data_IF_493862091282
#
_entry.id   IF_493862091282
#
_cell.length_a   1.000
_cell.length_b   1.000
_cell.length_c   1.000
_cell.angle_alpha   90.00
_cell.angle_beta   90.00
_cell.angle_gamma   90.00
#
_symmetry.space_group_name_H-M   'P 1'
#
loop_
_entity.id
_entity.type
_entity.pdbx_description
1 polymer ?
#
# COMPACT_ATOMS: atom_id res chain seq x y z
N UNK A 1 10.75 20.75 -37.69
CA UNK A 1 9.56 20.06 -36.90
C UNK A 1 9.64 19.16 -36.43
N UNK A 2 10.34 17.90 -37.06
CA UNK A 2 10.68 16.42 -36.69
C UNK A 2 11.37 16.66 -35.50
N UNK A 3 12.34 17.47 -35.57
CA UNK A 3 13.84 17.72 -34.22
C UNK A 3 12.90 18.47 -33.09
N UNK A 4 12.21 19.11 -33.18
CA UNK A 4 11.53 19.79 -32.03
C UNK A 4 11.05 18.83 -30.95
N UNK A 5 9.92 17.77 -32.46
CA UNK A 5 9.23 16.79 -31.45
C UNK A 5 9.99 15.80 -30.71
N UNK A 6 11.32 15.03 -31.22
CA UNK A 6 12.03 14.45 -30.81
C UNK A 6 12.59 15.14 -29.86
N UNK A 7 13.11 15.88 -29.32
CA UNK A 7 13.46 16.68 -28.57
C UNK A 7 12.86 17.11 -27.29
N UNK A 8 11.33 17.26 -27.55
CA UNK A 8 10.53 16.99 -26.62
C UNK A 8 10.38 15.49 -25.76
N UNK A 9 10.23 15.06 -26.67
CA UNK A 9 10.10 13.24 -26.47
C UNK A 9 11.43 12.82 -25.49
N UNK A 10 12.22 13.26 -25.91
CA UNK A 10 13.44 12.71 -25.29
C UNK A 10 13.49 13.38 -23.56
N UNK A 11 13.01 14.78 -23.78
CA UNK A 11 13.08 15.61 -22.32
C UNK A 11 12.14 15.17 -21.11
N UNK A 12 11.12 14.58 -21.95
CA UNK A 12 9.64 14.05 -21.33
C UNK A 12 10.33 12.62 -20.97
N UNK A 13 10.47 11.43 -21.38
CA UNK A 13 11.24 10.44 -20.91
C UNK A 13 12.45 10.43 -20.22
N UNK A 14 13.45 11.54 -20.14
CA UNK A 14 14.19 11.82 -19.28
C UNK A 14 13.48 11.89 -17.82
N UNK A 15 12.28 13.39 -18.04
CA UNK A 15 11.94 13.44 -16.83
C UNK A 15 10.85 12.42 -15.85
N UNK A 16 10.43 11.57 -17.07
CA UNK A 16 9.84 10.59 -16.45
C UNK A 16 10.68 9.45 -15.86
N UNK A 17 12.11 8.92 -16.26
CA UNK A 17 12.73 8.29 -15.82
C UNK A 17 13.47 8.62 -14.58
N UNK A 18 13.60 10.21 -14.10
CA UNK A 18 14.50 10.86 -13.57
C UNK A 18 13.41 10.62 -11.76
N UNK A 19 11.84 11.08 -11.76
CA UNK A 19 10.47 10.95 -11.26
C UNK A 19 10.23 9.43 -11.14
N UNK A 20 10.50 8.50 -11.08
CA UNK A 20 10.82 7.00 -10.93
C UNK A 20 12.14 6.80 -10.36
N UNK A 21 13.06 7.13 -10.65
CA UNK A 21 13.87 6.53 -10.00
C UNK A 21 14.04 7.65 -8.50
N UNK A 22 13.60 8.68 -8.13
CA UNK A 22 13.09 9.24 -7.25
C UNK A 22 12.34 8.56 -6.32
N UNK A 23 11.16 8.35 -6.87
CA UNK A 23 10.00 7.51 -6.00
C UNK A 23 10.81 6.13 -5.97
N UNK A 24 11.61 5.66 -6.38
CA UNK A 24 12.24 3.88 -6.01
C UNK A 24 12.89 4.09 -4.73
N UNK A 25 13.70 5.69 -4.79
CA UNK A 25 14.70 5.62 -4.17
C UNK A 25 14.20 5.98 -2.65
N UNK A 26 12.60 6.65 -2.83
CA UNK A 26 12.30 7.31 -1.40
C UNK A 26 11.38 5.92 -0.99
N UNK A 27 11.06 4.72 -1.58
CA UNK A 27 10.62 3.79 -1.26
C UNK A 27 11.46 3.09 -0.77
N UNK A 28 13.03 2.87 -1.25
CA UNK A 28 13.56 2.06 -0.43
C UNK A 28 14.40 2.56 0.95
N UNK A 29 14.13 4.22 0.98
CA UNK A 29 14.75 4.37 2.40
C UNK A 29 13.85 4.08 3.24
N UNK A 30 12.63 4.53 2.84
CA UNK A 30 10.76 3.79 3.30
C UNK A 30 11.56 2.33 4.37
N UNK A 31 11.50 1.57 3.36
CA UNK A 31 11.98 0.05 3.53
C UNK A 31 12.68 -0.13 4.52
N UNK A 32 13.84 0.69 4.46
CA UNK A 32 14.96 0.32 5.55
C UNK A 32 14.58 0.60 6.86
N UNK A 33 14.25 1.94 6.94
CA UNK A 33 13.45 2.51 8.20
C UNK A 33 12.68 1.92 8.93
N UNK A 34 11.73 1.50 8.37
CA UNK A 34 10.49 0.13 8.33
C UNK A 34 11.04 -0.46 9.30
N UNK A 35 12.43 -1.13 8.29
CA UNK A 35 12.68 -2.72 8.87
C UNK A 35 13.53 -2.23 10.39
N UNK A 36 14.23 -1.31 10.49
CA UNK A 36 14.42 -0.97 11.59
C UNK A 36 13.39 -0.60 12.69
N UNK A 37 12.50 0.03 12.73
CA UNK A 37 11.86 0.10 13.40
C UNK A 37 10.73 -0.88 13.91
N UNK A 38 10.90 -2.03 13.04
CA UNK A 38 10.21 -3.56 13.07
C UNK A 38 10.68 -4.16 14.21
N UNK A 39 12.21 -3.72 13.60
CA UNK A 39 13.82 -4.81 14.89
C UNK A 39 13.21 -4.07 16.02
N UNK A 40 12.81 -2.77 16.37
CA UNK A 40 12.64 -2.17 17.98
C UNK A 40 11.42 -2.51 18.49
N UNK A 41 10.36 -3.14 17.58
CA UNK A 41 9.12 -3.30 17.80
C UNK A 41 8.32 -2.29 17.71
N UNK A 42 8.47 -0.89 17.44
CA UNK A 42 7.95 0.16 17.24
C UNK A 42 6.47 0.22 16.18
N UNK A 43 6.73 -0.78 15.19
CA UNK A 43 5.77 -0.94 14.54
C UNK A 43 3.97 -1.46 14.84
N UNK A 44 3.18 -0.38 14.92
CA UNK A 44 1.33 -1.01 15.37
C UNK A 44 0.44 -0.03 14.66
N UNK A 45 -0.57 -0.14 15.13
CA UNK A 45 -1.39 0.15 14.28
C UNK A 45 -1.64 2.25 14.47
N UNK A 46 -1.15 2.09 15.54
CA UNK A 46 -0.83 3.76 15.60
C UNK A 46 0.29 4.69 15.06
N UNK A 47 1.26 3.98 15.06
CA UNK A 47 2.00 4.00 13.86
C UNK A 47 1.74 4.17 12.10
N UNK A 48 0.94 3.35 12.26
CA UNK A 48 0.56 3.45 10.95
C UNK A 48 -0.50 4.68 10.63
N UNK A 49 -1.35 4.73 11.84
CA UNK A 49 -2.36 6.17 11.68
C UNK A 49 -1.51 7.57 11.89
N UNK A 50 -0.63 7.67 12.39
CA UNK A 50 0.53 8.88 12.73
C UNK A 50 1.11 8.93 11.03
N UNK A 51 1.53 7.93 10.46
CA UNK A 51 2.18 8.38 9.33
C UNK A 51 0.71 8.96 8.24
N UNK A 52 -0.40 8.64 8.21
CA UNK A 52 -1.00 9.07 7.59
C UNK A 52 -1.35 10.36 7.87
N UNK A 53 -1.46 10.71 8.99
CA UNK A 53 -1.72 12.10 9.50
C UNK A 53 -1.23 13.11 9.00
N UNK A 54 0.67 12.31 9.30
CA UNK A 54 1.21 13.48 8.70
C UNK A 54 1.60 13.37 7.15
N UNK A 55 1.05 12.95 6.63
CA UNK A 55 1.21 12.18 5.05
C UNK A 55 2.44 12.11 4.68
N UNK A 56 2.67 11.31 5.39
CA UNK A 56 3.94 9.88 4.77
C UNK A 56 3.40 8.82 4.30
N UNK A 57 3.32 8.85 2.89
CA UNK A 57 2.28 7.86 2.27
C UNK A 57 3.52 6.62 2.46
N UNK A 58 4.35 6.84 1.85
CA UNK A 58 5.29 5.90 1.39
C UNK A 58 5.61 5.46 2.74
N UNK A 59 5.85 6.13 4.14
CA UNK A 59 6.72 4.56 5.26
C UNK A 59 5.35 4.52 5.57
N UNK A 60 4.00 4.84 5.23
CA UNK A 60 2.69 3.96 5.60
C UNK A 60 3.25 2.85 4.82
N UNK A 61 3.08 3.21 3.73
CA UNK A 61 3.32 1.28 2.40
C UNK A 61 4.32 0.63 3.24
N UNK A 62 5.24 1.11 3.64
CA UNK A 62 6.38 0.57 3.96
C UNK A 62 6.26 -0.16 5.12
N UNK A 63 5.81 0.47 6.04
CA UNK A 63 5.47 -0.25 7.45
C UNK A 63 4.77 -0.85 7.51
N UNK A 64 3.44 -0.87 6.80
CA UNK A 64 2.56 -2.14 6.70
C UNK A 64 3.13 -3.46 6.18
N UNK A 65 3.85 -3.09 4.51
CA UNK A 65 4.03 -3.92 3.73
C UNK A 65 4.86 -4.83 5.06
N UNK A 66 5.97 -4.14 5.44
CA UNK A 66 6.82 -4.97 6.73
C UNK A 66 5.79 -6.22 7.99
N UNK A 67 5.00 -5.50 8.53
CA UNK A 67 4.23 -5.97 9.40
C UNK A 67 3.41 -7.00 8.85
N UNK A 68 2.59 -6.68 7.55
CA UNK A 68 2.28 -8.24 6.42
C UNK A 68 3.28 -8.76 5.83
N UNK A 69 3.97 -8.97 5.53
CA UNK A 69 5.33 -9.76 4.82
C UNK A 69 4.49 -9.46 3.05
N UNK A 70 3.77 -8.73 2.89
CA UNK A 70 3.42 -8.23 1.23
C UNK A 70 4.29 -7.57 0.30
N UNK A 71 4.04 -7.22 -0.37
CA UNK A 71 5.08 -7.04 -1.10
C UNK A 71 4.63 -4.91 -1.02
N UNK A 72 5.17 -3.85 -1.31
CA UNK A 72 4.75 -2.67 -1.19
C UNK A 72 3.93 -2.64 -2.94
N UNK A 73 3.59 -3.24 -3.97
CA UNK A 73 2.92 -3.35 -4.75
C UNK A 73 1.41 -3.76 -4.96
N UNK A 74 1.40 -4.46 -3.80
CA UNK A 74 0.27 -5.40 -3.42
C UNK A 74 -0.13 -4.23 -2.38
N UNK A 75 0.21 -3.97 -1.43
CA UNK A 75 -0.23 -2.51 -0.63
C UNK A 75 -0.71 -1.45 -1.59
N UNK A 76 -0.21 -0.71 -2.17
CA UNK A 76 -0.84 0.23 -3.24
C UNK A 76 -1.48 -0.23 -4.04
N UNK A 77 -1.29 -1.55 -4.41
CA UNK A 77 -2.97 -1.51 -5.38
C UNK A 77 -4.12 -1.89 -4.22
N UNK A 78 -4.21 -2.57 -3.25
CA UNK A 78 -4.86 -2.49 -2.51
C UNK A 78 -5.62 -0.80 -1.67
N UNK A 79 -4.51 0.06 -1.60
CA UNK A 79 -4.94 1.24 -1.30
C UNK A 79 -5.97 1.87 -2.23
N UNK A 80 -5.46 1.58 -3.64
CA UNK A 80 -6.32 2.14 -4.65
C UNK A 80 -7.79 1.49 -5.12
N UNK A 81 -8.08 0.28 -4.89
CA UNK A 81 -9.48 -0.59 -4.49
C UNK A 81 -10.63 0.13 -3.55
N UNK A 82 -11.40 0.44 -4.67
CA UNK A 82 -12.68 1.13 -4.55
C UNK A 82 -13.40 0.63 -2.82
N UNK A 83 -13.65 -0.46 -3.12
CA UNK A 83 -14.27 -1.36 -2.08
C UNK A 83 -13.18 -1.43 -0.68
N UNK A 84 -11.86 -1.02 -0.74
CA UNK A 84 -11.58 -1.63 0.39
C UNK A 84 -11.19 -2.85 1.12
N UNK A 85 -11.71 -3.25 -0.04
CA UNK A 85 -11.87 -4.99 0.53
C UNK A 85 -10.65 -5.74 1.13
N UNK A 86 -9.13 -5.58 -0.13
CA UNK A 86 -7.99 -6.10 0.39
C UNK A 86 -7.51 -5.66 1.15
N UNK A 87 -7.52 -4.00 1.68
CA UNK A 87 -6.86 -3.42 2.79
C UNK A 87 -7.95 -4.03 4.23
N UNK A 88 -8.89 -4.05 4.25
CA UNK A 88 -9.71 -4.59 5.10
C UNK A 88 -9.17 -6.23 5.73
N UNK A 89 -9.25 -6.74 4.45
CA UNK A 89 -8.29 -8.18 5.12
C UNK A 89 -7.20 -7.90 5.56
N UNK A 90 -6.27 -7.60 4.89
CA UNK A 90 -4.98 -6.98 5.42
C UNK A 90 -4.38 -6.47 6.97
N UNK A 91 -5.67 -5.34 7.04
CA UNK A 91 -5.53 -4.94 8.14
C UNK A 91 -6.42 -6.05 9.30
N UNK A 92 -7.62 -6.39 9.24
CA UNK A 92 -8.18 -7.85 10.02
C UNK A 92 -6.77 -8.97 10.39
N UNK A 93 -6.06 -8.98 9.26
CA UNK A 93 -4.97 -10.24 9.30
C UNK A 93 -4.34 -9.96 10.39
N UNK A 94 -3.43 -8.39 10.81
CA UNK A 94 -2.97 -8.07 12.03
C UNK A 94 -3.71 -7.70 12.83
N UNK A 95 -5.07 -8.36 12.85
CA UNK A 95 -5.96 -8.32 14.53
C UNK A 95 -6.04 -6.19 14.66
N UNK A 96 -5.64 -5.32 14.03
CA UNK A 96 -6.55 -3.92 14.45
C UNK A 96 -8.02 -4.02 14.58
N UNK A 97 -8.24 -3.35 15.65
CA UNK A 97 -9.26 -2.93 16.16
C UNK A 97 -9.84 -2.48 15.31
N UNK A 98 -11.48 -2.36 15.61
CA UNK A 98 -12.41 -1.64 13.96
C UNK A 98 -12.52 -0.14 14.15
N UNK A 99 -12.21 0.65 15.46
CA UNK A 99 -11.91 1.96 15.44
C UNK A 99 -10.96 2.53 14.90
N UNK A 100 -9.63 1.92 15.17
CA UNK A 100 -8.43 2.12 14.65
C UNK A 100 -8.90 1.58 13.17
N UNK A 101 -9.32 0.29 12.53
CA UNK A 101 -9.33 0.33 11.29
C UNK A 101 -10.24 1.08 10.52
N UNK A 102 -10.94 1.87 11.02
CA UNK A 102 -12.16 2.74 10.57
C UNK A 102 -11.51 4.38 10.36
N UNK A 103 -10.76 4.79 11.77
CA UNK A 103 -9.71 6.01 11.44
C UNK A 103 -8.62 6.03 10.03
N UNK A 104 -8.06 4.79 9.79
CA UNK A 104 -7.08 4.94 8.99
C UNK A 104 -7.80 4.41 7.40
N UNK A 105 -8.90 3.80 7.36
CA UNK A 105 -9.98 3.79 6.04
C UNK A 105 -9.82 5.27 5.67
N UNK A 106 -11.23 5.79 6.68
CA UNK A 106 -10.95 7.26 6.46
C UNK A 106 -9.94 8.34 6.01
N UNK A 107 -8.65 8.29 6.34
CA UNK A 107 -7.60 8.83 6.01
C UNK A 107 -7.51 8.48 4.34
N UNK A 108 -7.51 7.29 4.17
CA UNK A 108 -6.98 6.77 2.69
C UNK A 108 -8.36 7.23 2.05
N UNK A 109 -9.59 6.91 2.50
CA UNK A 109 -10.65 7.25 1.29
C UNK A 109 -10.46 8.63 1.40
N UNK A 110 -10.50 10.04 2.19
CA UNK A 110 -9.85 11.73 2.31
C UNK A 110 -8.95 12.23 1.11
N UNK A 111 -7.75 11.03 1.01
CA UNK A 111 -6.93 11.54 -0.07
C UNK A 111 -7.14 11.11 -1.56
N UNK A 112 -8.49 10.34 -1.47
CA UNK A 112 -8.91 9.62 -2.88
C UNK A 112 -9.88 10.54 -3.90
N UNK A 113 -10.74 10.34 -2.88
CA UNK A 113 -12.29 10.92 -3.21
C UNK A 113 -12.39 12.05 -2.88
N UNK A 114 -12.96 13.23 -3.83
CA UNK A 114 -13.26 14.73 -3.69
C UNK A 114 -14.57 14.78 -3.09
N UNK A 115 -14.53 14.48 -1.39
CA UNK A 115 -15.59 15.01 -0.29
C UNK A 115 -15.12 13.92 1.05
N UNK A 116 -15.26 14.98 2.21
CA UNK A 116 -15.31 14.32 3.45
C UNK A 116 -16.96 13.12 3.61
N UNK A 117 -18.14 14.05 2.80
CA UNK A 117 -19.19 13.45 2.80
C UNK A 117 -19.48 11.64 2.30
N UNK A 118 -18.32 12.34 0.99
CA UNK A 118 -18.43 10.67 0.39
C UNK A 118 -17.28 9.45 1.36
N UNK A 119 -16.19 10.20 1.73
CA UNK A 119 -15.36 9.09 2.79
C UNK A 119 -16.22 8.40 3.59
N UNK A 120 -16.87 9.44 4.70
CA UNK A 120 -18.00 8.66 5.51
C UNK A 120 -18.53 7.50 5.27
N UNK A 121 -19.47 8.00 4.21
CA UNK A 121 -20.37 6.91 3.59
C UNK A 121 -19.48 5.37 3.08
N UNK A 122 -18.61 5.62 2.46
CA UNK A 122 -17.69 4.38 2.24
C UNK A 122 -17.24 3.98 3.37
N UNK A 123 -16.66 4.46 4.91
CA UNK A 123 -16.55 4.21 5.72
C UNK A 123 -17.24 3.07 6.71
N UNK A 124 -18.37 3.86 6.65
CA UNK A 124 -20.20 3.13 6.87
C UNK A 124 -19.97 1.29 6.46
N UNK A 125 -19.91 1.10 5.57
CA UNK A 125 -19.79 0.16 4.42
C UNK A 125 -18.50 -0.85 4.33
N UNK A 126 -17.45 -0.17 4.71
CA UNK A 126 -16.18 -1.44 4.55
C UNK A 126 -16.52 -1.41 6.15
N UNK A 127 -16.62 -0.72 7.18
CA UNK A 127 -16.84 -1.54 8.62
C UNK A 127 -17.70 -2.52 9.01
N UNK A 128 -18.99 -2.60 8.63
CA UNK A 128 -19.36 -3.70 8.12
C UNK A 128 -18.80 -5.18 7.94
N UNK A 129 -18.38 -4.97 6.42
CA UNK A 129 -17.37 -5.70 5.96
C UNK A 129 -16.39 -6.53 6.92
N UNK A 130 -15.62 -5.42 7.11
CA UNK A 130 -14.62 -5.51 8.49
C UNK A 130 -14.81 -6.36 9.97
N UNK A 131 -16.01 -6.00 10.19
CA UNK A 131 -16.68 -7.05 11.36
C UNK A 131 -16.88 -8.56 10.84
N UNK A 132 -17.60 -8.58 9.94
CA UNK A 132 -17.84 -10.02 9.74
C UNK A 132 -16.42 -10.98 8.94
N UNK A 133 -15.25 -10.00 8.50
CA UNK A 133 -13.61 -10.62 8.58
C UNK A 133 -13.38 -11.58 9.52
N UNK A 134 -13.68 -13.02 9.60
CA UNK A 134 -12.86 -13.52 10.83
C UNK A 134 -11.05 -13.34 10.42
N UNK A 135 -10.18 -13.03 12.06
CA UNK A 135 -8.70 -13.04 11.49
C UNK A 135 -8.23 -14.07 11.36
N UNK A 136 -8.20 -15.22 11.48
CA UNK A 136 -8.24 -16.73 10.72
C UNK A 136 -7.74 -16.57 9.58
N UNK A 137 -9.25 -16.11 9.15
CA UNK A 137 -9.43 -16.46 7.74
C UNK A 137 -8.04 -15.42 6.98
N UNK A 138 -8.58 -14.13 7.28
CA UNK A 138 -7.80 -13.18 6.69
C UNK A 138 -6.18 -13.45 6.88
N UNK A 139 -5.59 -14.37 7.59
CA UNK A 139 -4.53 -14.53 8.13
C UNK A 139 -4.15 -15.45 6.46
N UNK A 140 -5.01 -16.09 6.61
CA UNK A 140 -4.55 -17.31 5.15
C UNK A 140 -4.62 -16.54 3.96
N UNK A 141 -5.82 -15.88 3.86
CA UNK A 141 -5.60 -14.91 2.51
C UNK A 141 -4.85 -14.29 2.30
N UNK A 142 -4.01 -13.93 3.18
CA UNK A 142 -2.61 -12.66 2.94
C UNK A 142 -1.47 -13.95 2.94
N UNK A 143 -1.68 -15.15 3.63
CA UNK A 143 -0.68 -15.69 3.20
C UNK A 143 -0.58 -16.40 1.57
N UNK A 144 -2.24 -16.62 1.16
CA UNK A 144 -2.27 -17.17 0.08
C UNK A 144 -1.96 -15.85 -1.19
N UNK A 145 -1.90 -14.80 -0.62
CA UNK A 145 -1.39 -13.51 -1.79
C UNK A 145 0.03 -13.72 -1.84
N UNK A 146 1.07 -13.90 -0.30
CA UNK A 146 2.17 -13.93 0.02
C UNK A 146 3.41 -15.00 -1.28
N UNK A 147 2.25 -16.02 -1.58
CA UNK A 147 2.62 -16.99 -2.08
C UNK A 147 2.67 -17.10 -3.94
N UNK A 148 1.94 -16.71 -3.88
CA UNK A 148 1.34 -16.03 -5.56
C UNK A 148 2.01 -15.16 -5.65
N UNK A 149 2.55 -14.12 -4.98
CA UNK A 149 2.98 -12.81 -5.94
C UNK A 149 4.75 -13.73 -6.22
N UNK A 150 5.13 -14.62 -4.88
CA UNK A 150 6.24 -15.00 -4.67
C UNK A 150 6.43 -16.02 -6.15
N UNK A 151 5.23 -16.88 -7.13
CA UNK A 151 5.27 -17.54 -7.65
C UNK A 151 5.53 -16.51 -8.94
N UNK A 152 4.51 -15.56 -9.36
CA UNK A 152 4.38 -14.64 -10.63
C UNK A 152 5.71 -14.46 -10.31
N UNK A 153 6.69 -13.99 -9.69
CA UNK A 153 7.61 -13.33 -9.91
C UNK A 153 8.90 -14.23 -10.11
N UNK A 154 8.65 -15.40 -9.75
CA UNK A 154 9.71 -16.69 -10.52
C UNK A 154 9.06 -16.94 -11.36
N UNK A 155 8.23 -16.95 -11.55
CA UNK A 155 7.82 -17.52 -13.48
C UNK A 155 8.21 -16.00 -14.45
N UNK A 156 8.24 -15.02 -14.27
CA UNK A 156 8.51 -13.24 -14.99
C UNK A 156 9.93 -13.88 -14.92
N UNK A 157 10.62 -14.14 -13.83
CA UNK A 157 12.02 -14.38 -13.73
C UNK A 157 12.46 -15.23 -14.80
N UNK A 158 12.22 -16.41 -15.17
CA UNK A 158 12.29 -17.68 -15.63
C UNK A 158 12.09 -17.37 -17.14
N UNK A 159 10.80 -16.00 -17.24
CA UNK A 159 10.64 -15.86 -18.69
C UNK A 159 11.78 -14.85 -19.49
N UNK A 160 12.20 -13.83 -18.62
CA UNK A 160 13.22 -12.81 -18.45
C UNK A 160 14.60 -13.43 -18.95
N UNK A 161 14.73 -14.76 -18.47
CA UNK A 161 16.01 -15.51 -19.00
C UNK A 161 16.30 -16.29 -20.57
N UNK A 162 15.05 -16.76 -20.88
CA UNK A 162 14.92 -17.11 -21.92
C UNK A 162 14.53 -15.61 -23.25
#
# INVERSE_FOLDING_TARGET
DDVVIDDLLEMATKTALRQHEVTDSVMLAALKLAREMAGAGELDAFFLQNCLRQEKVNLFVASLSEMCGLDVKIIWRSMRERTGESLAIIMKSLDVDRDRFASLFLLIAQSRSGGRARATSLVKSIVSLYDDIKVKNAKVAVRHWQRDFRYQNAMSDIKDTT
#
